data_IF_360757181179
#
_entry.id   IF_360757181179
#
_cell.length_a   1.000
_cell.length_b   1.000
_cell.length_c   1.000
_cell.angle_alpha   90.00
_cell.angle_beta   90.00
_cell.angle_gamma   90.00
#
_symmetry.space_group_name_H-M   'P 1'
#
loop_
_entity.id
_entity.type
_entity.pdbx_description
1 polymer ?
#
# COMPACT_ATOMS: atom_id res chain seq x y z
N UNK A 1 -57.78 2.60 -65.73
CA UNK A 1 -58.83 3.75 -66.01
C UNK A 1 -59.01 4.15 -64.70
N UNK A 2 -58.59 5.03 -63.73
CA UNK A 2 -59.21 5.61 -62.62
C UNK A 2 -58.37 5.08 -61.66
N UNK A 3 -57.21 5.39 -60.88
CA UNK A 3 -56.24 6.35 -60.25
C UNK A 3 -57.44 6.99 -58.86
N UNK A 4 -57.38 6.79 -58.01
CA UNK A 4 -57.36 7.66 -56.71
C UNK A 4 -56.38 6.86 -55.61
N UNK A 5 -55.08 8.60 -55.26
CA UNK A 5 -54.27 8.67 -54.18
C UNK A 5 -55.38 9.21 -53.57
N UNK A 6 -54.87 8.44 -52.11
CA UNK A 6 -54.80 9.26 -50.29
C UNK A 6 -53.54 9.10 -49.91
N UNK A 7 -53.28 10.57 -49.67
CA UNK A 7 -51.89 10.77 -48.85
C UNK A 7 -52.40 10.59 -47.48
N UNK A 8 -51.07 10.82 -46.78
CA UNK A 8 -51.04 11.26 -45.26
C UNK A 8 -50.91 10.14 -44.25
N UNK A 9 -49.80 10.33 -43.16
CA UNK A 9 -48.80 10.68 -42.38
C UNK A 9 -48.08 10.28 -42.36
N UNK A 10 -46.72 11.07 -42.33
CA UNK A 10 -45.51 10.80 -42.04
C UNK A 10 -45.60 11.14 -40.27
N UNK A 11 -44.81 9.86 -39.29
CA UNK A 11 -44.30 10.28 -38.04
C UNK A 11 -43.02 9.82 -38.42
N UNK A 12 -41.79 10.40 -38.46
CA UNK A 12 -40.25 9.45 -37.87
C UNK A 12 -40.13 9.75 -36.36
N UNK A 13 -40.17 8.76 -35.81
CA UNK A 13 -39.95 8.61 -34.39
C UNK A 13 -38.74 7.89 -34.34
N UNK A 14 -36.93 8.43 -34.90
CA UNK A 14 -35.87 7.90 -34.97
C UNK A 14 -35.57 7.14 -33.11
N UNK A 15 -35.56 6.12 -32.98
CA UNK A 15 -34.89 5.56 -31.67
C UNK A 15 -33.64 5.49 -31.59
N UNK A 16 -33.04 7.06 -31.57
CA UNK A 16 -31.57 6.85 -31.48
C UNK A 16 -31.14 6.15 -30.55
N UNK A 17 -29.95 5.48 -30.60
CA UNK A 17 -29.38 4.53 -28.86
C UNK A 17 -28.75 6.14 -28.51
N UNK A 18 -29.45 6.79 -27.63
CA UNK A 18 -28.59 7.66 -26.78
C UNK A 18 -27.83 6.74 -25.79
N UNK A 19 -26.52 6.27 -26.33
CA UNK A 19 -25.18 6.15 -25.61
C UNK A 19 -25.08 6.99 -24.79
N UNK A 20 -25.94 7.79 -23.52
CA UNK A 20 -25.48 8.05 -22.21
C UNK A 20 -24.81 8.05 -21.18
N UNK A 21 -23.64 7.92 -22.09
CA UNK A 21 -22.30 8.02 -21.09
C UNK A 21 -22.76 8.67 -19.83
N UNK A 22 -23.20 7.76 -18.90
CA UNK A 22 -22.95 7.58 -17.42
C UNK A 22 -21.80 8.31 -17.30
N UNK A 23 -21.01 9.01 -17.02
CA UNK A 23 -20.57 9.29 -16.13
C UNK A 23 -20.62 9.18 -14.87
N UNK A 24 -20.20 8.14 -14.54
CA UNK A 24 -20.26 7.93 -12.81
C UNK A 24 -19.27 9.01 -12.29
N UNK A 25 -20.16 9.96 -12.12
CA UNK A 25 -20.06 11.04 -10.77
C UNK A 25 -19.87 9.85 -9.50
N UNK A 26 -19.25 8.65 -9.18
CA UNK A 26 -18.78 7.86 -8.32
C UNK A 26 -18.33 8.94 -8.02
N UNK A 27 -18.53 9.30 -6.20
CA UNK A 27 -17.40 9.58 -5.42
C UNK A 27 -16.57 8.15 -5.05
N UNK A 28 -15.39 8.44 -5.52
CA UNK A 28 -14.33 7.82 -5.22
C UNK A 28 -14.57 7.26 -3.69
N UNK A 29 -14.59 5.54 -3.90
CA UNK A 29 -14.88 4.98 -2.79
C UNK A 29 -13.77 5.81 -1.68
N UNK A 30 -14.44 6.95 -0.25
CA UNK A 30 -13.68 7.02 0.49
C UNK A 30 -13.25 6.01 1.62
N UNK A 31 -12.43 5.87 1.64
CA UNK A 31 -12.00 4.57 2.86
C UNK A 31 -13.19 4.87 3.97
N UNK A 32 -14.28 4.19 3.89
CA UNK A 32 -15.20 4.21 5.36
C UNK A 32 -14.58 4.12 6.67
N UNK A 33 -14.05 4.89 6.99
CA UNK A 33 -13.38 4.26 8.51
C UNK A 33 -14.08 3.09 9.30
N UNK A 34 -15.02 2.41 9.16
CA UNK A 34 -16.03 1.68 9.91
C UNK A 34 -16.48 0.02 9.44
N UNK A 35 -15.33 -0.55 8.76
CA UNK A 35 -15.31 -1.72 8.80
C UNK A 35 -14.32 -1.92 8.49
N UNK A 36 -13.63 -2.16 9.96
CA UNK A 36 -12.23 -2.89 10.46
C UNK A 36 -12.60 -4.54 10.48
N UNK A 37 -12.23 -5.22 9.68
CA UNK A 37 -11.60 -6.81 10.48
C UNK A 37 -10.32 -5.85 11.41
N UNK A 38 -10.74 -5.68 12.38
CA UNK A 38 -9.46 -5.33 13.21
C UNK A 38 -8.62 -6.25 13.81
N UNK A 39 -7.44 -6.17 13.17
CA UNK A 39 -6.85 -7.40 14.02
C UNK A 39 -6.48 -6.77 15.50
N UNK A 40 -6.66 -7.80 16.83
CA UNK A 40 -6.73 -7.25 18.14
C UNK A 40 -5.35 -7.00 18.51
N UNK A 41 -4.02 -7.03 17.74
CA UNK A 41 -3.11 -6.85 18.43
C UNK A 41 -2.39 -7.12 17.01
N UNK A 42 -0.72 -6.53 17.06
CA UNK A 42 -0.11 -6.10 16.18
C UNK A 42 0.62 -7.47 15.47
N UNK A 43 0.45 -8.57 16.46
CA UNK A 43 0.72 -9.84 15.91
C UNK A 43 0.45 -10.60 14.97
N UNK A 44 -1.34 -10.41 15.45
CA UNK A 44 -2.49 -10.95 14.37
C UNK A 44 -2.54 -10.03 13.08
N UNK A 45 -2.14 -8.34 12.88
CA UNK A 45 -2.36 -7.80 11.81
C UNK A 45 -1.30 -8.48 11.26
N UNK A 46 -0.21 -8.43 10.98
CA UNK A 46 1.32 -9.74 10.44
C UNK A 46 0.92 -10.92 10.25
N UNK A 47 0.68 -11.98 11.17
CA UNK A 47 0.37 -13.31 10.24
C UNK A 47 -0.49 -13.47 9.65
N UNK A 48 -1.74 -12.31 9.93
CA UNK A 48 -2.87 -12.43 8.66
C UNK A 48 -2.06 -12.16 7.42
N UNK A 49 -0.83 -10.91 7.38
CA UNK A 49 -0.95 -10.62 6.34
C UNK A 49 0.19 -11.51 5.51
N UNK A 50 1.20 -12.48 6.35
CA UNK A 50 2.03 -13.20 5.78
C UNK A 50 1.25 -14.51 5.63
N UNK A 51 0.10 -14.64 5.99
CA UNK A 51 -0.80 -16.19 6.54
C UNK A 51 0.18 -16.96 6.82
N UNK A 52 1.03 -16.65 7.77
CA UNK A 52 1.53 -17.52 8.61
C UNK A 52 1.44 -17.41 10.22
N UNK A 53 0.57 -18.46 10.68
CA UNK A 53 0.21 -17.96 12.07
C UNK A 53 0.57 -18.40 12.94
N UNK A 54 1.87 -19.20 13.01
CA UNK A 54 2.51 -19.56 13.73
C UNK A 54 4.24 -18.72 13.61
N UNK A 55 3.85 -17.67 12.89
CA UNK A 55 5.00 -16.81 12.69
C UNK A 55 5.95 -16.23 13.91
N UNK A 56 7.06 -16.19 13.95
CA UNK A 56 7.65 -16.24 15.67
C UNK A 56 8.31 -14.29 14.72
N UNK A 57 7.58 -13.36 16.13
CA UNK A 57 8.05 -12.21 16.10
C UNK A 57 9.24 -11.69 17.01
N UNK A 58 10.45 -10.92 16.84
CA UNK A 58 10.81 -10.02 17.87
C UNK A 58 10.09 -8.94 17.50
N UNK A 59 9.63 -8.31 19.12
CA UNK A 59 9.27 -6.79 18.63
C UNK A 59 10.97 -5.99 19.37
N UNK A 60 10.78 -5.13 18.53
CA UNK A 60 11.92 -4.37 18.86
C UNK A 60 11.42 -2.88 19.76
N UNK A 61 10.11 -2.22 19.51
CA UNK A 61 9.27 -1.66 20.42
C UNK A 61 8.92 -0.56 19.74
N UNK A 62 8.88 0.70 20.14
CA UNK A 62 8.19 1.66 19.74
C UNK A 62 9.41 2.70 18.34
N UNK A 63 8.90 3.17 17.20
CA UNK A 63 9.84 3.59 16.37
C UNK A 63 9.19 5.39 16.16
N UNK A 64 9.98 6.23 16.34
CA UNK A 64 9.50 7.69 16.53
C UNK A 64 10.89 8.23 16.13
N UNK A 65 11.04 9.20 15.26
CA UNK A 65 10.65 9.76 14.13
C UNK A 65 11.32 9.28 13.13
N UNK A 66 11.00 8.33 12.16
CA UNK A 66 11.76 8.20 11.06
C UNK A 66 10.83 9.22 9.78
N UNK A 67 12.38 10.72 9.37
CA UNK A 67 11.71 12.13 8.77
C UNK A 67 10.92 11.57 7.37
N UNK A 68 10.65 10.21 7.33
CA UNK A 68 9.07 10.20 5.94
C UNK A 68 7.91 10.80 6.11
N UNK A 69 7.49 10.55 7.29
CA UNK A 69 5.74 10.86 7.59
C UNK A 69 6.00 12.41 8.30
N UNK A 70 5.42 13.21 7.64
CA UNK A 70 4.90 14.63 8.41
C UNK A 70 4.42 15.29 8.23
N UNK A 71 2.91 15.54 8.88
CA UNK A 71 2.30 16.71 8.46
C UNK A 71 2.23 17.89 9.14
N UNK A 72 2.23 19.17 8.49
CA UNK A 72 3.01 20.61 9.10
C UNK A 72 2.76 21.18 7.73
N UNK A 73 2.71 23.21 8.61
CA UNK A 73 2.74 23.88 7.89
C UNK A 73 3.80 24.31 7.70
N UNK A 74 3.59 24.45 5.73
CA UNK A 74 4.60 24.76 5.20
C UNK A 74 5.01 26.57 5.06
N UNK A 75 6.08 26.57 5.59
CA UNK A 75 6.66 28.16 5.65
C UNK A 75 8.25 28.30 4.55
N UNK A 76 8.20 29.09 3.40
CA UNK A 76 9.27 28.80 2.40
C UNK A 76 10.35 30.03 3.12
N UNK A 77 11.90 29.43 3.21
CA UNK A 77 12.55 30.11 3.63
C UNK A 77 13.75 30.39 2.56
N UNK A 78 14.19 31.27 1.78
CA UNK A 78 14.76 31.11 1.00
C UNK A 78 14.79 30.06 -0.01
N UNK A 79 15.90 29.35 -0.42
CA UNK A 79 15.83 28.27 -1.55
C UNK A 79 15.60 26.68 -0.40
N UNK A 80 14.52 26.70 0.53
CA UNK A 80 14.30 25.24 1.26
C UNK A 80 12.75 26.03 1.75
N UNK A 81 12.27 24.85 2.21
CA UNK A 81 11.29 25.00 3.26
C UNK A 81 11.79 25.05 4.70
N UNK A 82 10.24 25.18 5.65
CA UNK A 82 10.39 24.69 6.79
C UNK A 82 9.11 24.20 6.87
N UNK A 83 9.45 23.48 7.77
CA UNK A 83 8.01 22.69 8.35
C UNK A 83 7.62 22.33 9.50
N UNK A 84 6.39 23.25 10.04
CA UNK A 84 6.36 23.31 11.22
C UNK A 84 5.63 22.11 12.19
N UNK A 85 6.08 21.70 13.25
CA UNK A 85 5.70 20.26 13.34
C UNK A 85 3.99 20.32 14.18
N UNK A 86 2.78 19.96 13.31
CA UNK A 86 1.44 19.93 14.33
C UNK A 86 1.07 18.95 14.73
N UNK A 87 0.44 19.15 16.26
CA UNK A 87 0.42 18.39 16.84
C UNK A 87 -0.41 17.46 16.49
N UNK A 88 -1.00 16.17 16.57
CA UNK A 88 -1.94 14.64 16.70
C UNK A 88 -1.57 14.22 15.38
N UNK A 89 -0.25 14.26 14.54
CA UNK A 89 0.11 14.50 13.52
C UNK A 89 1.76 14.16 13.41
N UNK A 90 1.34 12.86 14.24
CA UNK A 90 2.53 12.01 14.87
C UNK A 90 2.76 10.79 14.15
N UNK A 91 3.72 10.10 13.47
CA UNK A 91 4.08 8.70 12.84
C UNK A 91 4.62 8.32 14.43
N UNK A 92 3.75 7.36 14.95
CA UNK A 92 4.42 6.33 15.98
C UNK A 92 3.78 5.09 15.44
N UNK A 93 4.52 3.95 15.33
CA UNK A 93 4.96 2.59 14.80
C UNK A 93 5.00 1.58 15.93
N UNK A 94 4.77 0.47 16.16
CA UNK A 94 5.34 -0.55 16.88
C UNK A 94 6.24 -1.71 15.83
N UNK A 95 7.63 -1.66 16.12
CA UNK A 95 8.45 -2.50 15.37
C UNK A 95 8.49 -3.84 15.59
N UNK A 96 8.79 -4.75 14.62
CA UNK A 96 8.36 -6.17 14.59
C UNK A 96 9.88 -6.95 13.43
N UNK A 97 10.98 -7.54 14.28
CA UNK A 97 11.37 -8.53 12.97
C UNK A 97 10.65 -9.86 13.35
N UNK A 98 10.91 -10.50 11.55
CA UNK A 98 10.92 -12.01 11.60
C UNK A 98 12.11 -12.72 12.62
N UNK A 99 12.08 -13.74 13.20
CA UNK A 99 13.33 -14.26 14.10
C UNK A 99 13.96 -14.94 13.22
N UNK A 100 13.46 -15.65 11.96
CA UNK A 100 14.20 -16.36 11.12
C UNK A 100 14.42 -16.02 9.85
N UNK A 101 16.25 -15.74 9.26
CA UNK A 101 16.33 -15.19 8.25
C UNK A 101 15.61 -15.64 6.95
N UNK A 102 15.46 -14.90 5.63
CA UNK A 102 15.01 -15.32 4.46
C UNK A 102 16.02 -16.22 3.88
N UNK A 103 15.68 -17.38 3.14
CA UNK A 103 16.58 -18.14 2.60
C UNK A 103 17.39 -17.92 1.84
N UNK A 104 19.06 -17.80 2.96
CA UNK A 104 20.16 -18.12 2.81
C UNK A 104 20.89 -16.06 2.50
N UNK A 105 19.51 -15.35 3.13
CA UNK A 105 20.53 -13.79 2.99
C UNK A 105 20.81 -13.64 4.41
N UNK A 106 21.25 -13.02 4.58
CA UNK A 106 21.42 -11.69 6.21
C UNK A 106 20.04 -10.90 6.23
N UNK A 107 19.12 -11.21 5.77
CA UNK A 107 18.14 -10.17 6.47
C UNK A 107 16.59 -10.94 6.31
N UNK A 108 15.77 -10.16 7.28
CA UNK A 108 14.40 -10.44 7.83
C UNK A 108 13.77 -9.53 6.98
N UNK A 109 12.24 -9.74 7.01
CA UNK A 109 11.07 -8.63 7.24
C UNK A 109 11.31 -7.96 8.74
N UNK A 110 11.01 -7.02 8.27
CA UNK A 110 10.46 -5.84 9.39
C UNK A 110 9.38 -5.86 9.41
N UNK A 111 8.33 -5.41 10.06
CA UNK A 111 7.06 -4.96 10.17
C UNK A 111 6.70 -3.86 11.13
N UNK A 112 5.86 -2.88 10.54
CA UNK A 112 5.62 -1.88 11.41
C UNK A 112 4.33 -1.35 11.40
N UNK A 113 3.63 -1.24 12.59
CA UNK A 113 2.03 -1.28 12.34
C UNK A 113 1.54 -0.16 13.65
N UNK A 114 0.98 0.23 13.02
CA UNK A 114 -0.05 1.38 13.63
C UNK A 114 -0.64 0.99 15.06
N UNK A 115 0.29 1.60 16.30
CA UNK A 115 -0.37 0.94 17.96
C UNK A 115 -1.94 1.49 17.88
N UNK A 116 -2.42 2.26 17.22
CA UNK A 116 -3.53 3.05 17.76
C UNK A 116 -5.11 2.12 17.03
N UNK A 117 -4.34 1.30 15.89
CA UNK A 117 -5.36 0.65 15.23
C UNK A 117 -4.88 -0.73 14.74
N UNK A 118 -4.01 -1.14 15.03
CA UNK A 118 -3.20 -2.16 14.75
C UNK A 118 -2.97 -2.90 13.49
N UNK A 119 -3.09 -1.20 12.56
CA UNK A 119 -3.20 -1.41 10.91
C UNK A 119 -1.25 -1.25 10.41
N UNK A 120 -1.17 -2.56 9.58
CA UNK A 120 0.03 -3.10 9.09
C UNK A 120 0.12 -2.00 8.35
N UNK A 121 1.41 -1.30 8.72
CA UNK A 121 2.16 0.24 7.67
C UNK A 121 3.06 0.07 6.81
N UNK A 122 3.99 -0.52 7.19
CA UNK A 122 5.27 -1.30 6.47
C UNK A 122 5.39 -2.47 6.32
N UNK A 123 6.23 -2.86 5.09
CA UNK A 123 7.25 -4.67 5.42
C UNK A 123 8.14 -4.03 4.08
N UNK A 124 9.29 -4.14 5.20
CA UNK A 124 10.77 -4.19 4.56
C UNK A 124 11.43 -5.17 4.80
N UNK A 125 12.32 -5.32 3.69
CA UNK A 125 13.55 -6.40 4.27
C UNK A 125 14.32 -5.28 5.16
N UNK A 126 15.37 -5.94 6.13
CA UNK A 126 15.50 -4.99 6.67
C UNK A 126 17.18 -6.16 6.73
N UNK A 127 18.35 -5.58 6.33
CA UNK A 127 19.88 -6.38 6.59
C UNK A 127 20.29 -6.26 8.21
N UNK A 128 20.31 -7.87 8.05
CA UNK A 128 21.19 -8.15 9.84
C UNK A 128 22.24 -7.08 10.37
N UNK A 129 22.37 -6.75 11.39
CA UNK A 129 23.90 -6.02 11.45
C UNK A 129 24.53 -7.46 12.23
N UNK A 130 26.10 -6.78 12.01
CA UNK A 130 27.28 -7.83 12.27
C UNK A 130 27.38 -8.71 13.32
N UNK A 131 26.65 -8.31 14.32
CA UNK A 131 26.61 -9.11 15.65
C UNK A 131 25.21 -10.16 15.65
N UNK A 132 24.33 -9.75 14.82
CA UNK A 132 22.77 -10.36 14.64
C UNK A 132 23.38 -12.06 13.97
N UNK A 133 24.48 -11.53 12.34
CA UNK A 133 24.98 -12.09 11.88
C UNK A 133 25.87 -13.75 12.51
N UNK A 134 26.56 -13.00 13.89
CA UNK A 134 27.46 -13.77 14.47
C UNK A 134 27.19 -14.67 15.38
N UNK A 135 25.80 -14.35 16.11
CA UNK A 135 25.02 -14.93 17.08
C UNK A 135 23.84 -15.91 16.27
N UNK A 136 23.70 -16.13 15.02
CA UNK A 136 23.20 -17.36 14.12
C UNK A 136 24.33 -18.07 13.71
N UNK A 137 25.51 -17.39 13.25
CA UNK A 137 26.64 -18.10 13.04
C UNK A 137 26.98 -18.99 14.16
N UNK A 138 27.06 -18.71 15.21
CA UNK A 138 26.93 -19.63 17.04
C UNK A 138 25.73 -20.71 16.97
N UNK A 139 24.76 -20.17 16.73
CA UNK A 139 23.64 -21.02 16.33
C UNK A 139 23.47 -22.11 15.05
N UNK A 140 24.84 -22.10 14.46
CA UNK A 140 24.81 -23.08 13.20
C UNK A 140 24.00 -22.60 11.76
N UNK A 141 23.44 -21.34 12.18
CA UNK A 141 23.02 -20.73 10.67
C UNK A 141 24.10 -20.05 10.06
N UNK A 142 23.91 -20.12 8.84
CA UNK A 142 24.61 -19.44 8.28
C UNK A 142 24.38 -18.28 7.02
N UNK A 143 24.27 -16.91 6.75
CA UNK A 143 23.81 -16.35 5.73
C UNK A 143 24.64 -15.89 4.58
N UNK A 144 24.26 -15.20 4.13
CA UNK A 144 25.21 -14.45 2.73
C UNK A 144 24.46 -12.71 2.90
N UNK A 145 25.72 -12.17 3.03
CA UNK A 145 25.37 -10.39 3.29
C UNK A 145 24.83 -9.71 2.24
N UNK A 146 25.29 -10.57 1.11
CA UNK A 146 24.96 -9.80 -0.41
C UNK A 146 23.98 -10.62 -1.35
N UNK A 147 22.84 -10.77 -1.20
CA UNK A 147 21.94 -11.60 -2.14
C UNK A 147 22.33 -11.38 -3.67
N UNK A 148 22.03 -12.40 -3.97
CA UNK A 148 22.11 -12.44 -5.98
C UNK A 148 20.72 -11.23 -6.42
N UNK A 149 20.88 -10.99 -7.05
CA UNK A 149 19.36 -9.89 -7.30
C UNK A 149 18.77 -10.66 -7.67
N UNK A 150 17.01 -10.36 -7.09
CA UNK A 150 16.35 -11.35 -7.86
C UNK A 150 16.03 -11.39 -8.88
N UNK A 151 15.60 -12.30 -9.18
CA UNK A 151 15.42 -13.25 -11.04
C UNK A 151 14.56 -12.10 -11.35
N UNK A 152 13.96 -12.36 -12.37
CA UNK A 152 12.90 -11.83 -12.93
C UNK A 152 11.68 -12.54 -12.76
N UNK A 153 10.58 -12.19 -12.89
CA UNK A 153 9.55 -12.77 -12.63
C UNK A 153 8.44 -12.14 -13.64
N UNK A 154 7.11 -12.82 -13.68
CA UNK A 154 6.11 -12.63 -15.13
C UNK A 154 5.26 -11.26 -14.14
N UNK A 155 4.98 -10.46 -15.05
CA UNK A 155 3.46 -9.20 -14.10
C UNK A 155 2.58 -10.33 -13.50
N UNK A 156 2.32 -11.61 -13.96
CA UNK A 156 0.81 -12.32 -13.72
C UNK A 156 1.00 -13.08 -12.65
N UNK A 157 2.67 -13.73 -12.72
CA UNK A 157 2.98 -14.04 -11.25
C UNK A 157 3.08 -13.05 -9.53
N UNK A 158 3.71 -11.82 -9.80
CA UNK A 158 3.94 -11.04 -9.19
C UNK A 158 2.62 -10.38 -8.46
N UNK A 159 1.11 -10.36 -9.74
CA UNK A 159 0.00 -9.81 -9.95
C UNK A 159 -0.86 -10.65 -9.14
N UNK A 160 -0.43 -12.04 -8.96
CA UNK A 160 -1.45 -12.72 -8.39
C UNK A 160 -0.95 -12.80 -6.48
N UNK A 161 0.50 -12.14 -6.48
CA UNK A 161 0.69 -12.53 -5.10
C UNK A 161 0.50 -10.93 -4.57
N UNK A 162 0.83 -10.49 -4.99
CA UNK A 162 0.49 -9.00 -4.45
C UNK A 162 -1.10 -8.70 -4.20
N UNK A 163 -1.52 -9.15 -5.21
CA UNK A 163 -3.51 -9.37 -4.73
C UNK A 163 -3.58 -9.68 -3.47
N UNK A 164 -3.38 -11.07 -3.78
CA UNK A 164 -3.12 -12.13 -2.14
C UNK A 164 -2.89 -11.15 -0.91
N UNK A 165 -1.81 -10.60 -0.92
CA UNK A 165 -1.34 -9.64 0.70
C UNK A 165 -1.91 -8.50 0.74
N UNK A 166 -2.63 -7.99 -0.68
CA UNK A 166 -3.71 -6.62 -0.69
C UNK A 166 -4.99 -7.08 -0.13
N UNK A 167 -5.52 -8.15 -0.60
CA UNK A 167 -6.80 -8.72 -0.04
C UNK A 167 -6.65 -9.14 1.43
N UNK A 168 -5.52 -9.64 2.05
CA UNK A 168 -5.60 -9.93 3.21
C UNK A 168 -5.63 -8.82 4.76
N UNK A 169 -5.05 -8.02 4.13
CA UNK A 169 -4.63 -6.51 4.63
C UNK A 169 -5.66 -5.38 4.61
N UNK A 170 -6.44 -5.43 3.32
CA UNK A 170 -7.31 -3.89 3.08
C UNK A 170 -8.39 -4.54 3.34
N UNK A 171 -9.35 -4.19 4.17
CA UNK A 171 -10.54 -4.54 4.63
C UNK A 171 -11.48 -3.81 3.46
N UNK A 172 -11.21 -2.93 2.35
CA UNK A 172 -12.13 -2.73 1.49
C UNK A 172 -11.07 -2.89 0.17
N UNK A 173 -10.49 -3.90 -0.07
CA UNK A 173 -10.03 -4.59 -0.91
C UNK A 173 -10.59 -4.22 -2.35
N UNK A 174 -11.83 -5.03 -2.06
CA UNK A 174 -12.83 -5.10 -3.25
C UNK A 174 -13.22 -3.60 -4.13
N UNK A 175 -13.21 -2.96 -3.38
CA UNK A 175 -13.78 -1.49 -3.80
C UNK A 175 -12.52 -0.48 -4.51
N UNK A 176 -11.25 -1.00 -4.05
CA UNK A 176 -9.78 0.03 -4.36
C UNK A 176 -8.54 -1.08 -5.26
N UNK A 177 -9.03 -2.06 -5.31
CA UNK A 177 -8.55 -3.09 -6.23
C UNK A 177 -8.38 -2.53 -7.60
N UNK A 178 -9.05 -1.99 -8.44
CA UNK A 178 -9.57 -1.76 -10.04
C UNK A 178 -8.83 -0.27 -10.16
N UNK A 179 -7.88 0.34 -8.97
CA UNK A 179 -8.01 1.94 -8.90
C UNK A 179 -6.00 1.81 -8.62
N UNK A 180 -5.60 0.38 -8.37
CA UNK A 180 -4.32 0.55 -8.13
C UNK A 180 -3.67 0.56 -9.92
N UNK A 181 -2.50 1.29 -9.30
CA UNK A 181 -1.40 1.55 -11.07
C UNK A 181 -0.70 0.68 -11.14
N UNK A 182 -0.45 -0.05 -11.72
CA UNK A 182 0.76 -0.84 -11.74
C UNK A 182 2.49 -0.23 -12.91
N UNK A 183 3.81 -0.58 -12.26
CA UNK A 183 4.96 -0.10 -12.55
C UNK A 183 5.78 -1.67 -12.73
N UNK A 184 6.36 -1.57 -13.84
CA UNK A 184 7.65 -2.41 -13.54
C UNK A 184 8.95 -1.95 -13.52
N UNK A 185 10.05 -2.19 -12.30
CA UNK A 185 11.09 -1.79 -11.81
C UNK A 185 12.07 -2.84 -12.46
N UNK A 186 13.32 -2.19 -12.52
CA UNK A 186 14.63 -3.10 -12.36
C UNK A 186 14.46 -4.39 -13.87
N UNK A 187 14.08 -3.61 -14.80
CA UNK A 187 14.18 -4.57 -15.87
C UNK A 187 12.80 -6.06 -16.01
N UNK A 188 12.17 -5.92 -15.19
CA UNK A 188 10.75 -6.64 -14.36
C UNK A 188 11.32 -7.45 -13.91
N UNK A 189 12.54 -7.55 -12.78
CA UNK A 189 12.99 -8.35 -11.25
C UNK A 189 12.01 -7.40 -10.39
N UNK A 190 11.36 -6.64 -10.49
CA UNK A 190 10.33 -6.13 -9.78
C UNK A 190 9.12 -5.28 -10.10
N UNK A 191 7.92 -5.74 -9.77
CA UNK A 191 6.85 -5.03 -9.95
C UNK A 191 6.03 -4.25 -8.80
N UNK A 192 5.62 -3.40 -8.94
CA UNK A 192 5.00 -2.27 -8.02
C UNK A 192 3.30 -2.61 -8.27
N UNK A 193 2.55 -2.18 -7.58
CA UNK A 193 1.06 -1.32 -7.56
C UNK A 193 1.21 -0.23 -6.92
N UNK A 194 0.39 0.62 -7.18
CA UNK A 194 0.20 1.94 -6.57
C UNK A 194 -1.08 2.17 -5.75
N UNK A 195 -1.50 2.57 -5.27
CA UNK A 195 -3.20 3.38 -4.99
C UNK A 195 -2.67 4.75 -3.93
N UNK A 196 -3.66 5.77 -4.77
CA UNK A 196 -3.41 6.81 -3.89
C UNK A 196 -4.42 7.62 -3.87
N UNK A 197 -4.90 8.01 -2.37
CA UNK A 197 -6.24 9.13 -2.46
C UNK A 197 -6.37 10.55 -2.52
N UNK A 198 -6.16 10.41 -4.18
CA UNK A 198 -5.85 12.02 -4.49
C UNK A 198 -6.71 13.08 -4.35
N UNK A 199 -8.21 12.65 -3.60
CA UNK A 199 -9.27 13.57 -3.53
C UNK A 199 -9.01 13.51 -1.83
N UNK A 200 -8.31 12.85 -1.10
CA UNK A 200 -7.97 13.13 0.28
C UNK A 200 -7.50 14.68 0.44
N UNK A 201 -8.13 15.41 0.65
CA UNK A 201 -7.13 16.71 1.54
C UNK A 201 -7.18 17.45 2.93
N UNK A 202 -5.96 17.66 3.16
CA UNK A 202 -5.41 18.03 4.45
C UNK A 202 -6.21 18.97 4.99
N UNK A 203 -6.27 19.56 5.79
CA UNK A 203 -7.12 20.70 7.06
C UNK A 203 -6.30 22.00 6.29
N UNK A 204 -6.81 23.38 5.96
CA UNK A 204 -6.58 24.22 5.61
C UNK A 204 -4.96 24.26 5.57
N UNK A 205 -4.22 25.08 4.77
CA UNK A 205 -2.71 25.35 5.76
C UNK A 205 -1.70 24.39 5.59
N UNK A 206 -2.19 23.29 5.92
CA UNK A 206 -1.34 21.84 6.05
C UNK A 206 -0.68 21.34 5.20
N UNK A 207 0.19 20.78 4.99
CA UNK A 207 0.93 19.71 3.68
C UNK A 207 1.43 18.30 4.35
N UNK A 208 1.50 17.46 3.79
CA UNK A 208 2.53 16.36 4.05
C UNK A 208 3.68 16.14 3.21
N UNK A 209 4.61 14.83 3.88
CA UNK A 209 5.94 14.95 2.93
C UNK A 209 5.49 12.63 3.78
N UNK A 210 6.50 11.80 2.83
CA UNK A 210 7.12 12.71 1.28
C UNK A 210 5.48 12.93 0.86
N UNK A 211 4.48 12.12 0.89
CA UNK A 211 3.32 12.14 0.12
C UNK A 211 2.13 12.93 0.38
N UNK A 212 1.45 14.04 -0.94
CA UNK A 212 0.80 14.89 -0.28
C UNK A 212 -0.75 14.51 0.51
N UNK A 213 -0.95 12.88 0.15
CA UNK A 213 -2.19 12.39 0.18
C UNK A 213 -1.62 10.82 0.81
N UNK A 214 -2.69 9.60 1.26
CA UNK A 214 -2.99 8.91 1.37
C UNK A 214 -2.35 7.49 0.47
N UNK A 215 -1.24 6.78 0.58
CA UNK A 215 -1.11 6.13 -0.32
C UNK A 215 -0.92 4.42 0.46
N UNK A 216 -1.06 3.53 -0.79
CA UNK A 216 -0.79 1.83 -0.70
C UNK A 216 -0.05 1.38 -1.61
N UNK A 217 1.04 0.86 -1.39
CA UNK A 217 1.98 0.43 -2.34
C UNK A 217 2.50 -1.14 -2.10
N UNK A 218 2.59 -1.81 -3.12
CA UNK A 218 2.80 -3.22 -2.72
C UNK A 218 3.96 -3.60 -4.19
N UNK A 219 5.38 -3.79 -3.59
CA UNK A 219 6.01 -4.10 -4.49
C UNK A 219 6.50 -6.01 -4.28
N UNK A 220 6.80 -6.34 -5.45
CA UNK A 220 6.82 -8.12 -5.80
C UNK A 220 8.00 -8.08 -5.90
N UNK A 221 9.18 -8.67 -5.55
CA UNK A 221 10.26 -8.83 -6.34
C UNK A 221 10.26 -10.59 -6.80
N UNK A 222 11.06 -11.13 -8.09
CA UNK A 222 10.97 -12.54 -8.38
C UNK A 222 11.42 -13.08 -7.60
N UNK A 223 12.24 -13.17 -6.25
CA UNK A 223 12.33 -14.36 -5.22
C UNK A 223 11.09 -14.23 -4.52
N UNK A 224 9.82 -13.89 -5.10
CA UNK A 224 8.61 -13.80 -3.97
C UNK A 224 8.83 -12.75 -2.79
N UNK A 225 9.93 -12.53 -2.29
CA UNK A 225 9.85 -10.77 -1.45
C UNK A 225 9.04 -10.00 -2.15
N UNK A 226 8.72 -9.35 -0.68
CA UNK A 226 7.53 -8.15 -1.02
C UNK A 226 7.96 -7.17 0.02
N UNK A 227 7.70 -6.14 -0.36
CA UNK A 227 7.93 -4.96 -0.03
C UNK A 227 6.40 -3.99 0.03
N UNK A 228 5.68 -3.69 1.41
CA UNK A 228 4.37 -2.97 1.17
C UNK A 228 4.59 -1.49 2.01
N UNK A 229 4.09 -0.63 1.78
CA UNK A 229 3.91 0.45 2.77
C UNK A 229 2.30 1.02 2.41
N UNK A 230 1.45 1.26 3.66
CA UNK A 230 0.10 1.78 3.78
C UNK A 230 0.25 3.02 4.47
N UNK A 231 0.05 3.95 4.15
CA UNK A 231 0.02 5.81 5.01
C UNK A 231 -1.56 6.17 5.36
N UNK A 232 -2.44 5.21 5.26
CA UNK A 232 -3.56 5.77 5.54
C UNK A 232 -3.97 5.94 6.68
N UNK A 233 -3.87 5.08 7.53
CA UNK A 233 -3.88 5.31 9.08
C UNK A 233 -3.14 6.79 9.58
N UNK A 234 -2.21 7.26 9.38
CA UNK A 234 -1.54 8.26 9.22
C UNK A 234 -1.97 9.59 8.91
N UNK A 235 -3.15 9.38 7.95
CA UNK A 235 -3.51 10.73 7.40
C UNK A 235 -5.34 10.49 8.31
N UNK A 236 -4.84 9.67 9.46
CA UNK A 236 -6.26 9.44 9.90
C UNK A 236 -5.90 10.03 11.83
N UNK A 237 -7.22 10.77 12.25
CA UNK A 237 -6.74 11.87 13.43
C UNK A 237 -7.48 10.57 14.72
#
# INVERSE_FOLDING_TARGET
MKSKIAIVLLIVLGIGVAIVSSRRTGTTPTLVSNQIIQAKTDEEAIRAFTNKPNLELKSLGEDLPTIYFRVGKVTKVGNGENMEKVDGWVRQVNVYDEKTPLSGGCYVYEYQVDPRNHTLTSVFLKGLHQNEIEALKNQGVTCVANPTPAPKVSRQEAETLAMEYLQRTLPNFNEIKDQFTYSSQNNGESHQWLWENKDYNLPEGLSARPYQYPIIRISVYGNNEVQYWNTVSFFQQ
#
